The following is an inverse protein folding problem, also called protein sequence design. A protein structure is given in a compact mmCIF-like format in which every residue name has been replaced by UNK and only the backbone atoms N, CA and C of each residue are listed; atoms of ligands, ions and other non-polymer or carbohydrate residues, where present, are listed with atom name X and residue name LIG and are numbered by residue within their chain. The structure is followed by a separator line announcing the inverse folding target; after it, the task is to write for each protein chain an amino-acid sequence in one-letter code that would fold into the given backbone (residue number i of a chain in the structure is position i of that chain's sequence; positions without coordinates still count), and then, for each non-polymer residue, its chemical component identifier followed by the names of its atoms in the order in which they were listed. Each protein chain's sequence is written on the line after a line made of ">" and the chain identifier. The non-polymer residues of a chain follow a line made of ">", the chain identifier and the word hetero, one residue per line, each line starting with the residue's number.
data_IF_300797171966
#
_entry.id   IF_300797171966
#
_cell.length_a   1.000
_cell.length_b   1.000
_cell.length_c   1.000
_cell.angle_alpha   90.00
_cell.angle_beta   90.00
_cell.angle_gamma   90.00
#
_symmetry.space_group_name_H-M   'P 1'
#
loop_
_entity.id
_entity.type
_entity.pdbx_description
1 polymer ?
#
# COMPACT_ATOMS: atom_id res chain seq x y z
N UNK A 1 -44.20 -68.11 -1.23
CA UNK A 1 -43.09 -68.97 -0.40
C UNK A 1 -42.25 -67.77 -1.08
N UNK A 2 -41.26 -67.73 0.24
CA UNK A 2 -41.02 -68.05 1.77
C UNK A 2 -40.32 -66.52 2.14
N UNK A 3 -40.84 -66.62 3.78
CA UNK A 3 -40.30 -65.51 4.36
C UNK A 3 -38.84 -65.21 5.09
N UNK A 4 -38.30 -63.87 5.04
CA UNK A 4 -36.99 -64.01 6.35
C UNK A 4 -35.93 -63.80 5.58
N UNK A 5 -34.99 -62.52 6.31
CA UNK A 5 -34.76 -62.44 7.51
C UNK A 5 -34.30 -60.25 7.06
N UNK A 6 -34.82 -59.72 7.81
CA UNK A 6 -34.02 -58.59 8.15
C UNK A 6 -32.73 -58.48 9.37
N UNK A 7 -31.86 -57.65 8.79
CA UNK A 7 -30.83 -57.70 9.91
C UNK A 7 -30.36 -56.12 9.71
N UNK A 8 -30.34 -54.89 10.50
CA UNK A 8 -30.26 -53.43 10.78
C UNK A 8 -28.80 -53.01 10.57
N UNK A 9 -29.23 -52.15 9.78
CA UNK A 9 -27.91 -51.48 9.32
C UNK A 9 -27.66 -50.86 10.51
N UNK A 10 -27.88 -50.58 11.73
CA UNK A 10 -27.68 -49.89 12.58
C UNK A 10 -26.56 -50.32 13.43
N UNK A 11 -25.80 -51.67 13.02
CA UNK A 11 -25.12 -52.46 14.04
C UNK A 11 -23.81 -51.87 13.81
N UNK A 12 -23.56 -51.72 12.15
CA UNK A 12 -22.36 -51.47 11.54
C UNK A 12 -21.63 -49.97 11.96
N UNK A 13 -22.57 -49.19 12.69
CA UNK A 13 -22.35 -47.85 12.83
C UNK A 13 -21.71 -47.47 14.19
N UNK A 14 -22.22 -48.42 15.34
CA UNK A 14 -21.52 -48.83 16.58
C UNK A 14 -20.06 -49.00 17.19
N UNK A 15 -19.61 -50.04 16.43
CA UNK A 15 -18.01 -50.73 15.63
C UNK A 15 -17.27 -49.98 15.76
N UNK A 16 -17.55 -48.76 14.94
CA UNK A 16 -16.45 -47.71 14.47
C UNK A 16 -16.50 -46.23 15.17
N UNK A 17 -17.30 -46.22 16.55
CA UNK A 17 -17.21 -45.37 16.87
C UNK A 17 -16.30 -45.63 18.27
N UNK A 18 -16.08 -46.76 18.94
CA UNK A 18 -15.22 -47.82 19.82
C UNK A 18 -13.94 -47.47 19.80
N UNK A 19 -13.29 -47.22 18.57
CA UNK A 19 -11.88 -46.95 17.92
C UNK A 19 -11.24 -45.87 18.63
N UNK A 20 -12.42 -44.89 18.13
CA UNK A 20 -11.65 -43.68 18.45
C UNK A 20 -11.79 -43.18 19.68
N UNK A 21 -12.43 -43.42 21.13
CA UNK A 21 -12.63 -43.26 22.17
C UNK A 21 -11.60 -44.00 23.09
N UNK A 22 -10.30 -44.14 22.61
CA UNK A 22 -9.70 -44.71 23.69
C UNK A 22 -8.15 -43.90 23.91
N UNK A 23 -8.19 -43.19 23.22
CA UNK A 23 -6.54 -42.15 23.42
C UNK A 23 -6.69 -40.94 23.42
N UNK A 24 -7.55 -40.77 24.44
CA UNK A 24 -6.82 -39.08 25.60
C UNK A 24 -5.90 -39.90 27.01
N UNK A 25 -5.19 -39.23 26.70
CA UNK A 25 -4.28 -39.82 28.09
C UNK A 25 -3.97 -38.45 28.91
N UNK A 26 -4.93 -38.05 29.59
CA UNK A 26 -4.95 -36.95 30.53
C UNK A 26 -4.44 -37.35 31.62
N UNK A 27 -2.91 -37.40 31.31
CA UNK A 27 -2.34 -37.18 33.01
C UNK A 27 -1.10 -36.40 32.71
N UNK A 28 -0.25 -35.88 31.69
CA UNK A 28 1.30 -35.24 31.74
C UNK A 28 0.92 -33.66 31.53
N UNK A 29 0.01 -33.10 31.77
CA UNK A 29 -0.42 -31.88 31.83
C UNK A 29 -0.61 -30.77 32.73
N UNK A 30 -0.02 -31.19 33.70
CA UNK A 30 -0.22 -30.60 35.49
C UNK A 30 0.82 -30.14 36.01
N UNK A 31 2.30 -29.30 35.30
CA UNK A 31 3.30 -29.70 36.57
C UNK A 31 4.04 -28.88 35.61
N UNK A 32 4.50 -27.63 35.19
CA UNK A 32 5.73 -26.56 35.16
C UNK A 32 5.23 -25.39 35.23
N UNK A 33 5.10 -24.57 36.15
CA UNK A 33 4.94 -23.10 36.38
C UNK A 33 6.78 -22.49 36.19
N UNK A 34 6.25 -21.53 35.27
CA UNK A 34 7.69 -20.30 35.08
C UNK A 34 8.45 -20.56 34.11
N UNK A 35 8.29 -18.98 33.52
CA UNK A 35 9.56 -18.32 32.51
C UNK A 35 9.56 -19.35 31.33
N UNK A 36 9.16 -18.21 30.02
CA UNK A 36 9.55 -16.24 29.94
C UNK A 36 8.51 -16.07 29.17
N UNK A 37 8.04 -14.77 29.29
CA UNK A 37 7.92 -14.29 28.49
C UNK A 37 7.58 -12.93 29.08
N UNK A 38 8.92 -12.08 29.27
CA UNK A 38 9.30 -11.03 29.00
C UNK A 38 9.15 -10.39 27.61
N UNK A 39 7.85 -10.06 27.86
CA UNK A 39 7.36 -9.33 26.44
C UNK A 39 8.35 -8.23 26.43
N UNK A 40 9.33 -7.92 25.43
CA UNK A 40 10.25 -6.93 25.12
C UNK A 40 9.47 -5.95 24.71
N UNK A 41 9.20 -4.64 25.62
CA UNK A 41 8.56 -3.76 24.90
C UNK A 41 9.43 -3.68 23.21
N UNK A 42 8.37 -3.85 22.34
CA UNK A 42 8.73 -3.77 20.60
C UNK A 42 8.93 -2.35 20.59
N UNK A 43 10.45 -1.93 21.27
CA UNK A 43 10.12 -0.40 20.65
C UNK A 43 10.16 -0.12 19.66
N UNK A 44 8.96 0.27 18.77
CA UNK A 44 8.27 1.25 17.79
C UNK A 44 9.32 1.94 17.50
N UNK A 45 10.53 1.42 16.53
CA UNK A 45 11.64 2.36 16.14
C UNK A 45 10.70 3.34 15.04
N UNK A 46 10.59 4.80 14.42
CA UNK A 46 10.15 5.44 14.06
C UNK A 46 10.66 4.84 12.34
N UNK A 47 10.03 5.44 11.62
CA UNK A 47 10.77 5.00 9.91
C UNK A 47 11.74 5.78 9.68
N UNK A 48 12.77 5.05 9.15
CA UNK A 48 14.04 6.27 8.65
C UNK A 48 13.54 7.73 7.78
N UNK A 49 14.13 8.07 7.81
CA UNK A 49 13.76 9.99 7.01
C UNK A 49 15.22 9.58 6.19
N UNK A 50 14.62 10.78 5.12
CA UNK A 50 15.50 10.85 3.63
C UNK A 50 15.51 12.14 3.02
N UNK A 51 16.98 12.49 2.42
CA UNK A 51 17.09 14.11 2.20
C UNK A 51 16.59 13.42 0.33
N UNK A 52 15.88 14.18 -0.08
CA UNK A 52 16.21 14.48 -1.09
C UNK A 52 17.21 14.92 -2.11
N UNK A 53 18.02 14.45 -2.92
CA UNK A 53 18.80 14.60 -3.84
C UNK A 53 18.20 15.58 -4.58
N UNK A 54 17.50 15.87 -5.09
CA UNK A 54 16.82 16.34 -6.57
C UNK A 54 17.42 15.75 -7.72
N UNK A 55 17.19 14.32 -7.52
CA UNK A 55 17.52 13.47 -8.82
C UNK A 55 16.68 13.62 -9.89
N UNK A 56 15.33 14.39 -9.30
CA UNK A 56 14.14 14.21 -10.64
C UNK A 56 13.63 12.62 -10.89
N UNK A 57 14.19 11.57 -10.36
CA UNK A 57 13.59 10.21 -10.82
C UNK A 57 12.11 9.80 -10.24
N UNK A 58 11.71 10.46 -9.09
CA UNK A 58 10.28 10.35 -8.80
C UNK A 58 9.15 11.12 -9.77
N UNK A 59 9.70 12.42 -10.89
CA UNK A 59 9.15 12.69 -12.02
C UNK A 59 9.13 12.44 -13.11
N UNK A 60 9.71 11.14 -13.08
CA UNK A 60 9.95 10.08 -14.43
C UNK A 60 8.78 8.89 -13.71
N UNK A 61 8.41 8.57 -12.48
CA UNK A 61 7.78 7.20 -12.60
C UNK A 61 6.26 7.60 -13.30
N UNK A 62 5.86 6.20 -13.71
CA UNK A 62 4.79 6.25 -14.11
C UNK A 62 3.55 6.74 -13.15
N UNK A 63 2.13 7.63 -13.00
CA UNK A 63 1.07 7.02 -11.86
C UNK A 63 0.59 8.64 -12.18
N UNK A 64 -0.22 9.01 -10.70
CA UNK A 64 -1.11 10.17 -10.58
C UNK A 64 -0.62 11.13 -9.82
N UNK A 65 -0.32 12.55 -10.38
CA UNK A 65 0.16 13.39 -9.28
C UNK A 65 -1.53 14.08 -9.50
N UNK A 66 -1.39 14.15 -7.90
CA UNK A 66 -2.61 14.00 -7.78
C UNK A 66 -2.67 15.77 -7.65
N UNK A 67 -3.49 16.68 -7.81
CA UNK A 67 -3.74 17.98 -7.43
C UNK A 67 -5.42 18.26 -7.11
N UNK A 68 -5.30 19.19 -6.23
CA UNK A 68 -6.56 19.95 -5.42
C UNK A 68 -7.12 21.21 -6.08
N UNK A 69 -8.04 21.72 -5.12
CA UNK A 69 -8.57 22.97 -6.11
C UNK A 69 -7.26 24.04 -5.56
N UNK A 70 -6.79 24.09 -4.25
CA UNK A 70 -6.16 24.80 -4.25
C UNK A 70 -4.93 25.16 -4.79
N UNK A 71 -4.60 23.76 -5.00
CA UNK A 71 -2.96 23.70 -6.14
C UNK A 71 -3.40 23.55 -7.27
N UNK A 72 -4.41 24.08 -7.71
CA UNK A 72 -4.73 24.19 -9.26
C UNK A 72 -4.70 25.28 -9.22
N UNK A 73 -5.19 26.68 -8.54
CA UNK A 73 -5.60 27.83 -8.18
C UNK A 73 -4.54 28.10 -8.32
N UNK A 74 -3.24 27.48 -7.14
CA UNK A 74 -1.91 28.32 -6.75
C UNK A 74 -1.20 27.76 -8.23
N UNK A 75 -0.89 27.02 -8.91
CA UNK A 75 0.09 26.76 -9.94
C UNK A 75 -0.49 27.62 -11.17
N UNK A 76 -2.14 27.87 -11.74
CA UNK A 76 -2.51 28.33 -12.46
C UNK A 76 -2.36 29.81 -12.39
N UNK A 77 -2.27 30.51 -11.00
CA UNK A 77 -2.05 31.57 -10.99
C UNK A 77 0.02 32.20 -11.14
N UNK A 78 0.58 30.94 -10.67
CA UNK A 78 1.85 30.98 -11.11
C UNK A 78 2.81 30.68 -12.34
N UNK A 79 1.80 30.19 -12.99
CA UNK A 79 1.79 30.32 -14.74
C UNK A 79 1.24 31.29 -15.52
N UNK A 80 0.69 32.54 -14.69
CA UNK A 80 -0.16 33.54 -15.36
C UNK A 80 -1.18 33.53 -16.31
N UNK A 81 -2.05 32.18 -15.99
CA UNK A 81 -3.51 31.53 -16.84
C UNK A 81 -4.29 30.80 -15.98
N UNK A 82 -5.47 31.25 -16.57
CA UNK A 82 -6.93 31.06 -15.85
C UNK A 82 -6.71 29.27 -15.37
N UNK A 83 -7.51 29.34 -14.41
CA UNK A 83 -7.74 27.97 -13.99
C UNK A 83 -8.70 27.07 -14.89
N UNK A 84 -9.35 26.99 -15.60
CA UNK A 84 -9.96 26.51 -16.47
C UNK A 84 -9.26 26.14 -17.59
N UNK A 85 -8.12 26.97 -18.08
CA UNK A 85 -7.04 26.57 -18.95
C UNK A 85 -6.32 26.22 -19.02
N UNK A 86 -5.68 25.80 -17.09
CA UNK A 86 -5.30 25.20 -16.63
C UNK A 86 -5.42 23.32 -16.63
N UNK A 87 -6.45 23.15 -16.12
CA UNK A 87 -6.93 22.29 -15.80
C UNK A 87 -7.36 21.76 -17.54
N UNK A 88 -7.72 22.32 -18.28
CA UNK A 88 -7.86 21.65 -19.62
C UNK A 88 -6.64 20.90 -20.52
N UNK A 89 -5.60 22.10 -20.15
CA UNK A 89 -4.04 21.70 -20.59
C UNK A 89 -3.34 21.39 -20.26
N UNK A 90 -3.23 21.22 -18.84
CA UNK A 90 -2.08 20.24 -17.97
C UNK A 90 -2.83 19.41 -16.56
N UNK A 91 -4.09 18.93 -16.82
CA UNK A 91 -4.66 17.49 -16.35
C UNK A 91 -5.35 16.71 -16.78
N UNK A 92 -5.26 15.87 -16.24
CA UNK A 92 -6.31 14.63 -16.58
C UNK A 92 -6.82 14.26 -15.72
N UNK A 93 -8.36 13.35 -15.61
CA UNK A 93 -9.12 12.74 -15.25
C UNK A 93 -8.04 11.44 -14.34
N UNK A 94 -8.25 11.15 -13.00
CA UNK A 94 -7.33 10.34 -12.27
C UNK A 94 -7.25 8.59 -12.83
N UNK A 95 -6.92 7.85 -12.81
CA UNK A 95 -7.29 6.33 -12.79
C UNK A 95 -8.15 5.85 -12.26
N UNK A 96 -8.70 6.22 -10.88
CA UNK A 96 -9.75 6.03 -9.94
C UNK A 96 -10.90 6.90 -9.59
N UNK A 97 -10.71 8.06 -11.06
CA UNK A 97 -11.98 9.25 -11.58
C UNK A 97 -12.38 9.98 -10.23
N UNK A 98 -12.00 9.87 -9.19
CA UNK A 98 -11.97 10.84 -8.25
C UNK A 98 -11.28 12.09 -7.79
N UNK A 99 -11.05 12.38 -9.43
CA UNK A 99 -10.40 14.30 -9.13
C UNK A 99 -9.45 14.33 -10.53
N UNK A 100 -8.50 15.16 -10.06
CA UNK A 100 -7.50 15.42 -11.17
C UNK A 100 -6.47 15.38 -11.10
N UNK A 101 -5.35 14.68 -12.21
CA UNK A 101 -3.86 14.26 -12.12
C UNK A 101 -3.11 15.34 -13.16
N UNK A 102 -1.91 15.62 -12.87
CA UNK A 102 -1.16 16.45 -13.44
C UNK A 102 -0.95 15.54 -14.83
N UNK A 103 -0.49 15.79 -16.47
CA UNK A 103 -0.32 14.96 -17.42
C UNK A 103 0.85 14.70 -17.18
N UNK A 104 1.20 14.04 -18.06
CA UNK A 104 2.61 13.12 -18.50
C UNK A 104 3.25 13.76 -20.21
N UNK A 105 4.35 14.30 -20.33
CA UNK A 105 4.81 13.87 -21.53
C UNK A 105 4.71 12.98 -22.54
N UNK A 106 5.26 12.78 -23.99
CA UNK A 106 5.40 11.83 -24.54
C UNK A 106 6.16 10.83 -24.16
N UNK A 107 6.86 10.97 -22.99
CA UNK A 107 8.26 9.88 -22.55
C UNK A 107 8.01 9.67 -20.89
N UNK A 108 6.25 9.53 -20.78
CA UNK A 108 6.23 9.23 -19.58
C UNK A 108 6.54 10.27 -18.38
N UNK A 109 7.33 10.98 -18.26
CA UNK A 109 8.02 12.32 -17.57
C UNK A 109 6.61 13.23 -16.89
N UNK A 110 6.45 13.76 -15.85
CA UNK A 110 5.56 14.86 -15.48
C UNK A 110 5.60 16.00 -16.44
N UNK A 111 4.84 16.69 -16.67
CA UNK A 111 4.37 17.70 -17.90
C UNK A 111 5.45 18.80 -17.53
N UNK A 112 5.34 18.59 -15.84
CA UNK A 112 6.57 19.95 -15.40
C UNK A 112 8.17 19.93 -15.49
N UNK A 113 8.41 19.07 -15.85
CA UNK A 113 9.96 18.55 -16.12
C UNK A 113 10.65 19.11 -16.99
N UNK A 114 11.62 19.76 -16.74
CA UNK A 114 12.30 20.66 -17.72
C UNK A 114 13.77 20.33 -17.38
N UNK A 115 14.51 19.40 -18.08
CA UNK A 115 16.07 19.01 -17.73
C UNK A 115 15.77 18.50 -16.28
N UNK A 116 16.79 19.04 -15.39
CA UNK A 116 16.60 18.22 -13.96
C UNK A 116 15.76 19.44 -13.15
N UNK A 117 14.92 20.00 -13.62
CA UNK A 117 14.08 21.01 -12.55
C UNK A 117 12.69 21.15 -13.14
N UNK A 118 12.03 20.81 -11.56
CA UNK A 118 10.42 21.48 -11.63
C UNK A 118 10.27 22.96 -11.99
N UNK A 119 9.69 22.96 -13.31
CA UNK A 119 8.87 24.19 -13.66
C UNK A 119 8.21 24.94 -12.71
N UNK A 120 7.09 24.63 -11.54
CA UNK A 120 6.49 24.79 -10.63
C UNK A 120 7.13 24.18 -9.55
N UNK A 121 8.33 24.20 -9.14
CA UNK A 121 8.80 24.18 -8.22
C UNK A 121 8.52 24.56 -7.06
N UNK A 122 8.03 26.54 -6.96
CA UNK A 122 7.54 27.41 -5.56
C UNK A 122 6.11 26.65 -5.28
N UNK A 123 5.45 26.47 -6.32
CA UNK A 123 4.21 25.54 -6.37
C UNK A 123 3.41 24.20 -6.37
N UNK A 124 4.71 23.79 -6.45
CA UNK A 124 4.83 22.10 -6.42
C UNK A 124 3.31 21.15 -5.67
N UNK A 125 2.42 20.42 -6.14
CA UNK A 125 1.86 19.55 -5.45
C UNK A 125 2.36 18.88 -4.36
N UNK A 126 1.52 18.98 -3.01
CA UNK A 126 2.29 18.43 -1.89
C UNK A 126 2.41 17.24 -1.43
N UNK A 127 1.53 16.38 -2.53
CA UNK A 127 2.26 14.91 -3.27
C UNK A 127 3.64 14.91 -3.25
N UNK A 128 4.26 15.58 -4.27
CA UNK A 128 5.66 15.95 -5.16
C UNK A 128 6.58 16.24 -3.89
N UNK A 129 6.11 17.72 -2.81
CA UNK A 129 6.73 17.89 -1.72
C UNK A 129 6.90 17.13 -0.70
N UNK A 130 5.81 16.13 -0.38
CA UNK A 130 5.90 15.21 0.18
C UNK A 130 6.87 13.67 -0.18
N UNK A 131 7.18 13.67 -0.82
CA UNK A 131 8.44 12.49 -1.53
C UNK A 131 9.99 12.95 -1.09
N UNK A 132 10.38 11.77 -0.58
CA UNK A 132 9.69 10.00 -0.18
C UNK A 132 9.55 10.01 1.07
N UNK A 133 9.28 10.71 1.82
CA UNK A 133 8.68 10.75 3.38
C UNK A 133 7.53 10.69 3.68
N UNK A 134 6.58 11.28 2.94
CA UNK A 134 5.05 11.43 3.25
C UNK A 134 4.79 10.88 2.47
N UNK A 135 4.95 10.77 1.19
CA UNK A 135 4.38 10.02 -0.06
C UNK A 135 5.77 9.10 -0.71
N UNK A 136 5.67 7.95 -1.40
CA UNK A 136 6.41 7.08 -2.08
C UNK A 136 5.60 6.07 -3.21
N UNK A 137 6.11 5.42 -4.12
CA UNK A 137 5.47 4.50 -4.89
C UNK A 137 6.70 2.87 -4.06
N UNK A 138 5.53 2.27 -4.90
CA UNK A 138 6.63 0.77 -4.19
C UNK A 138 8.18 0.32 -5.23
N UNK A 139 9.14 0.12 -4.21
CA UNK A 139 10.23 -0.03 -5.46
C UNK A 139 10.67 0.92 -5.26
N UNK A 140 10.57 3.02 -4.84
CA UNK A 140 11.51 4.08 -4.81
C UNK A 140 12.44 3.97 -4.34
N UNK A 141 13.20 3.27 -3.63
CA UNK A 141 14.42 3.16 -3.38
C UNK A 141 15.79 2.49 -4.17
N UNK A 142 15.04 2.43 -5.43
CA UNK A 142 15.74 1.04 -6.51
C UNK A 142 15.93 2.62 -7.55
N UNK A 143 15.19 3.54 -7.48
CA UNK A 143 15.37 4.30 -8.82
C UNK A 143 15.53 6.02 -8.16
N UNK A 144 15.36 6.21 -6.79
CA UNK A 144 15.67 7.64 -5.99
C UNK A 144 17.04 7.35 -5.26
N UNK A 145 17.52 8.85 -6.18
CA UNK A 145 19.00 8.87 -4.99
C UNK A 145 19.13 9.59 -3.48
N UNK A 146 17.62 9.52 -2.66
CA UNK A 146 17.95 9.75 -1.65
C UNK A 146 18.39 9.33 -0.41
N UNK A 147 19.08 9.93 0.18
CA UNK A 147 20.09 9.50 1.36
C UNK A 147 19.44 9.39 2.42
N UNK A 148 19.57 8.44 3.62
CA UNK A 148 18.85 8.12 4.75
C UNK A 148 19.49 8.97 5.69
N UNK A 149 18.74 9.89 6.41
CA UNK A 149 19.07 10.92 7.27
C UNK A 149 18.58 10.60 8.82
#
# INVERSE_FOLDING_TARGET
>A
MGIRQQVSGLHCLLQILRTILSHENLSSFLSIRRRDSLLNPVTKKNPPKYLCQRCTNCCRWPGDVKVSEKEISAIASFLEMEEAEFIGTYTRLRSDRRGLSLIDQSDGACIFLQGQDCRIQPVKPQQCRGFPNAWNFPGWREVCEATEI
#
